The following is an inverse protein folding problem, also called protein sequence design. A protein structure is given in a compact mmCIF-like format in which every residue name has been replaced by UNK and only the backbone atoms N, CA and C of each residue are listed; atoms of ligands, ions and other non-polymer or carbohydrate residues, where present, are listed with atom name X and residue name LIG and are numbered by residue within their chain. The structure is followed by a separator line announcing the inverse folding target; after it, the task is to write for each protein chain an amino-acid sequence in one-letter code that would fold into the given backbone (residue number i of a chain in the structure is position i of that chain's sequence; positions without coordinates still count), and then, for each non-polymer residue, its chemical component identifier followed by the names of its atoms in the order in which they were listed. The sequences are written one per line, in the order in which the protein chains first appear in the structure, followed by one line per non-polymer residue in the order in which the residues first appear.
data_IF_270378329044
#
_entry.id   IF_270378329044
#
_cell.length_a   1.000
_cell.length_b   1.000
_cell.length_c   1.000
_cell.angle_alpha   90.00
_cell.angle_beta   90.00
_cell.angle_gamma   90.00
#
_symmetry.space_group_name_H-M   'P 1'
#
loop_
_entity.id
_entity.type
_entity.pdbx_description
1 polymer ?
#
# COMPACT_ATOMS: atom_id res chain seq x y z
N UNK A 1 14.13 5.51 7.50
CA UNK A 1 13.42 4.84 8.54
C UNK A 1 13.38 3.40 8.63
N UNK A 2 14.63 2.97 9.49
CA UNK A 2 13.95 1.20 9.58
C UNK A 2 13.16 0.53 10.37
N UNK A 3 12.29 -0.89 9.53
CA UNK A 3 10.86 -1.00 10.29
C UNK A 3 11.74 -2.34 10.86
N UNK A 4 10.92 -2.54 12.30
CA UNK A 4 11.15 -3.77 12.56
C UNK A 4 10.69 -5.04 11.64
N UNK A 5 11.53 -6.55 11.12
CA UNK A 5 10.64 -7.57 10.52
C UNK A 5 9.40 -8.43 11.46
N UNK A 6 9.34 -7.78 12.55
CA UNK A 6 8.69 -8.56 13.28
C UNK A 6 8.32 -7.63 14.51
N UNK A 7 6.76 -7.73 15.05
CA UNK A 7 6.58 -7.45 16.32
C UNK A 7 5.61 -8.12 17.25
N UNK A 8 5.36 -7.73 18.39
CA UNK A 8 4.67 -8.62 19.43
C UNK A 8 3.09 -7.29 19.76
N UNK A 9 1.74 -8.04 19.33
CA UNK A 9 1.45 -7.16 19.41
C UNK A 9 -0.21 -7.63 19.39
N UNK A 10 -1.60 -7.14 19.99
CA UNK A 10 -2.68 -7.83 19.99
C UNK A 10 -3.43 -8.32 18.39
N UNK A 11 -3.61 -9.57 18.77
CA UNK A 11 -4.61 -9.87 17.89
C UNK A 11 -5.62 -9.94 18.57
N UNK A 12 -6.97 -9.94 17.76
CA UNK A 12 -7.91 -9.57 17.83
C UNK A 12 -8.91 -11.04 17.49
N UNK A 13 -8.29 -11.93 16.82
CA UNK A 13 -8.86 -13.33 16.82
C UNK A 13 -8.50 -14.15 17.69
N UNK A 14 -7.11 -14.19 18.14
CA UNK A 14 -6.72 -14.92 19.41
C UNK A 14 -6.57 -14.45 20.78
N UNK A 15 -7.16 -12.66 20.84
CA UNK A 15 -7.35 -12.76 22.05
C UNK A 15 -6.24 -12.37 22.66
N UNK A 16 -5.27 -12.44 22.17
CA UNK A 16 -3.86 -12.13 23.19
C UNK A 16 -2.96 -11.24 22.23
N UNK A 17 -1.49 -10.95 22.84
CA UNK A 17 -0.06 -10.82 21.91
C UNK A 17 0.02 -11.89 21.19
N UNK A 18 0.55 -11.63 20.25
CA UNK A 18 0.92 -12.62 19.51
C UNK A 18 2.42 -11.54 18.46
N UNK A 19 3.63 -12.62 17.66
CA UNK A 19 4.06 -12.27 16.88
C UNK A 19 3.55 -11.75 15.52
N UNK A 20 3.70 -10.82 15.49
CA UNK A 20 3.33 -10.91 14.10
C UNK A 20 4.37 -9.74 12.94
N UNK A 21 4.16 -10.75 12.05
CA UNK A 21 5.29 -10.24 10.61
C UNK A 21 5.03 -8.75 10.47
N UNK A 22 6.06 -7.82 9.68
CA UNK A 22 5.52 -6.23 9.21
C UNK A 22 5.63 -7.06 7.49
N UNK A 23 5.08 -6.60 6.98
CA UNK A 23 5.41 -6.11 5.25
C UNK A 23 4.60 -4.75 4.80
N UNK A 24 5.47 -4.07 4.03
CA UNK A 24 4.76 -2.50 3.63
C UNK A 24 3.72 -3.15 2.60
N UNK A 25 2.87 -2.05 2.80
CA UNK A 25 1.29 -2.36 1.68
C UNK A 25 2.28 -1.70 0.54
N UNK A 26 1.70 -2.32 -0.67
CA UNK A 26 1.58 -1.33 -2.21
C UNK A 26 0.68 -2.10 -3.05
N UNK A 27 0.24 -1.13 -3.36
CA UNK A 27 -0.83 -0.68 -4.52
C UNK A 27 -0.67 -2.43 -5.31
N UNK A 28 -1.58 -2.90 -5.68
CA UNK A 28 -1.57 -3.85 -6.66
C UNK A 28 -1.28 -3.33 -8.05
N UNK A 29 -1.09 -4.61 -9.47
CA UNK A 29 -1.19 -4.25 -10.51
C UNK A 29 -2.63 -4.33 -10.76
N UNK A 30 -3.05 -3.27 -11.53
CA UNK A 30 -4.93 -3.11 -11.85
C UNK A 30 -4.85 -3.90 -12.89
N UNK A 31 -5.89 -4.43 -13.07
CA UNK A 31 -5.96 -5.46 -13.71
C UNK A 31 -6.91 -4.43 -15.37
N UNK A 32 -6.64 -5.27 -16.27
CA UNK A 32 -6.68 -4.53 -17.85
C UNK A 32 -7.68 -4.82 -18.57
N UNK A 33 -8.47 -5.67 -17.80
CA UNK A 33 -9.61 -6.55 -18.69
C UNK A 33 -11.12 -5.49 -17.58
N UNK A 34 -10.64 -5.20 -16.58
CA UNK A 34 -11.88 -4.38 -16.07
C UNK A 34 -12.36 -3.24 -16.48
N UNK A 35 -13.65 -3.30 -16.57
CA UNK A 35 -14.52 -1.96 -17.36
C UNK A 35 -14.09 -0.65 -17.69
N UNK A 36 -13.73 0.04 -16.35
CA UNK A 36 -13.24 1.46 -15.96
C UNK A 36 -11.85 1.06 -16.71
N UNK A 37 -11.29 0.31 -16.50
CA UNK A 37 -9.34 0.29 -17.36
C UNK A 37 -9.78 0.11 -18.79
N UNK A 38 -10.87 -0.56 -19.28
CA UNK A 38 -10.84 -0.48 -20.92
C UNK A 38 -11.67 0.72 -21.60
N UNK A 39 -12.51 1.60 -21.37
CA UNK A 39 -12.71 2.72 -21.02
C UNK A 39 -11.53 3.92 -21.30
N UNK A 40 -10.96 3.76 -19.97
CA UNK A 40 -9.69 4.64 -20.06
C UNK A 40 -9.12 4.68 -21.30
N UNK A 41 -8.45 3.43 -21.11
CA UNK A 41 -7.65 3.29 -22.65
C UNK A 41 -8.48 3.48 -23.84
N UNK A 42 -8.94 3.58 -24.11
CA UNK A 42 -10.34 3.92 -25.21
C UNK A 42 -10.31 5.40 -25.40
N UNK A 43 -10.35 6.26 -24.06
CA UNK A 43 -10.43 7.48 -23.97
C UNK A 43 -9.17 8.25 -24.49
N UNK A 44 -8.13 7.81 -24.56
CA UNK A 44 -6.76 8.08 -24.93
C UNK A 44 -6.38 7.99 -26.54
N UNK A 45 -7.41 7.07 -27.28
CA UNK A 45 -7.39 7.14 -28.63
C UNK A 45 -8.04 8.41 -29.51
N UNK A 46 -7.43 8.39 -30.40
CA UNK A 46 -8.25 9.53 -31.55
C UNK A 46 -7.73 10.66 -31.43
N UNK A 47 -7.87 11.69 -31.86
CA UNK A 47 -7.41 12.96 -31.96
C UNK A 47 -8.30 13.68 -30.72
N UNK A 48 -7.89 15.43 -30.74
CA UNK A 48 -8.93 16.25 -29.48
C UNK A 48 -7.60 16.83 -28.55
N UNK A 49 -6.43 16.60 -28.81
CA UNK A 49 -5.58 17.42 -28.02
C UNK A 49 -5.33 16.53 -26.65
N UNK A 50 -4.98 17.83 -26.05
CA UNK A 50 -5.03 17.08 -24.24
C UNK A 50 -6.63 16.18 -23.90
N UNK A 51 -6.67 15.13 -23.81
CA UNK A 51 -7.59 14.57 -23.26
C UNK A 51 -7.82 14.38 -21.66
N UNK A 52 -6.33 14.67 -20.62
CA UNK A 52 -6.26 14.26 -19.30
C UNK A 52 -5.60 15.55 -18.88
N UNK A 53 -6.52 16.26 -17.85
CA UNK A 53 -5.75 17.11 -17.23
C UNK A 53 -4.29 16.68 -16.38
N UNK A 54 -3.40 17.45 -16.51
CA UNK A 54 -2.14 17.45 -16.03
C UNK A 54 -2.15 17.91 -14.70
N UNK A 55 -1.46 17.64 -13.27
CA UNK A 55 -1.00 18.02 -12.74
C UNK A 55 0.70 18.41 -12.80
N UNK A 56 1.03 19.47 -13.03
CA UNK A 56 1.87 20.04 -12.76
C UNK A 56 2.47 20.34 -11.66
N UNK A 57 1.82 20.64 -10.88
CA UNK A 57 2.21 21.24 -9.10
C UNK A 57 1.80 19.80 -8.05
N UNK A 58 2.73 19.21 -7.46
CA UNK A 58 2.86 18.33 -6.55
C UNK A 58 2.77 18.65 -5.52
N UNK A 59 1.85 18.55 -4.39
CA UNK A 59 2.52 19.47 -3.24
C UNK A 59 2.92 18.47 -2.00
N UNK A 60 3.14 17.72 -2.18
CA UNK A 60 4.09 16.32 -1.66
C UNK A 60 4.84 15.58 -2.19
N UNK A 61 6.11 15.69 -1.53
CA UNK A 61 6.76 14.43 -2.31
C UNK A 61 6.90 12.73 -1.76
N UNK A 62 6.51 13.09 -0.90
CA UNK A 62 6.67 11.63 0.22
C UNK A 62 5.03 11.22 0.38
N UNK A 63 4.92 10.01 0.74
CA UNK A 63 3.76 9.20 0.95
C UNK A 63 3.59 8.46 2.24
N UNK A 64 2.37 8.53 2.86
CA UNK A 64 2.32 8.04 3.79
C UNK A 64 2.29 6.37 3.84
N UNK A 65 3.16 5.63 4.60
CA UNK A 65 3.61 4.32 4.31
C UNK A 65 2.65 3.10 5.47
N UNK A 66 1.75 2.86 4.83
CA UNK A 66 0.62 1.65 5.49
C UNK A 66 1.44 0.49 6.00
N UNK A 67 1.33 -0.25 6.70
CA UNK A 67 1.96 -1.35 7.29
C UNK A 67 0.84 -2.47 7.54
N UNK A 68 1.38 -3.89 7.35
CA UNK A 68 0.78 -5.32 7.17
C UNK A 68 0.96 -6.10 8.10
N UNK A 69 0.13 -6.21 9.26
CA UNK A 69 0.50 -7.07 10.60
C UNK A 69 -0.18 -8.55 10.35
N UNK A 70 0.92 -9.50 9.81
CA UNK A 70 0.76 -10.75 9.66
C UNK A 70 0.79 -11.75 11.24
N UNK A 71 -0.62 -11.92 11.53
CA UNK A 71 -0.69 -13.07 12.88
C UNK A 71 0.17 -14.55 12.37
N UNK A 72 1.22 -14.58 13.47
CA UNK A 72 2.23 -15.68 13.28
C UNK A 72 1.24 -17.73 13.47
N UNK A 73 0.32 -17.15 14.43
CA UNK A 73 -0.54 -18.04 14.59
C UNK A 73 -2.00 -18.43 13.49
N UNK A 74 -2.84 -16.97 13.55
CA UNK A 74 -4.04 -17.52 13.22
C UNK A 74 -3.96 -16.81 11.54
N UNK A 75 -2.90 -16.39 11.16
CA UNK A 75 -2.83 -15.74 10.06
C UNK A 75 -3.70 -14.79 9.48
N UNK A 76 -3.87 -14.12 10.60
CA UNK A 76 -4.78 -12.73 10.11
C UNK A 76 -3.83 -11.61 10.20
N UNK A 77 -4.29 -10.95 9.27
CA UNK A 77 -3.68 -9.73 8.61
C UNK A 77 -4.47 -8.45 9.20
N UNK A 78 -3.44 -7.47 9.74
CA UNK A 78 -4.08 -6.06 10.17
C UNK A 78 -3.19 -4.92 9.66
N UNK A 79 -3.99 -4.03 9.28
CA UNK A 79 -3.26 -2.54 8.60
C UNK A 79 -3.29 -1.78 9.62
N UNK A 80 -1.97 -1.41 9.70
CA UNK A 80 -1.58 0.00 10.77
C UNK A 80 -1.31 1.19 9.99
N UNK A 81 -1.96 2.43 9.91
CA UNK A 81 -1.73 3.75 9.88
C UNK A 81 -0.18 4.00 9.87
N UNK A 82 0.24 3.96 8.82
CA UNK A 82 1.68 4.45 8.82
C UNK A 82 2.29 6.26 8.89
N UNK A 83 3.07 6.59 9.36
CA UNK A 83 3.56 8.19 9.12
C UNK A 83 3.92 8.49 8.08
N UNK A 84 4.47 9.99 7.64
CA UNK A 84 4.93 9.91 6.32
C UNK A 84 6.44 9.81 6.62
N UNK A 85 7.14 9.50 5.55
CA UNK A 85 8.15 9.05 5.52
C UNK A 85 9.05 8.82 3.96
N UNK A 86 10.45 9.66 4.24
CA UNK A 86 10.88 9.62 3.08
C UNK A 86 11.14 8.02 2.85
N UNK A 87 12.14 7.17 3.42
CA UNK A 87 12.06 5.86 3.19
C UNK A 87 11.88 4.83 4.02
N UNK A 88 10.71 4.25 4.11
CA UNK A 88 10.79 3.05 5.05
C UNK A 88 11.16 1.53 4.31
N UNK A 89 12.28 1.20 5.17
CA UNK A 89 12.41 -0.25 5.09
C UNK A 89 12.53 -1.06 6.28
N UNK A 90 12.19 -2.24 5.25
CA UNK A 90 12.01 -3.51 6.68
C UNK A 90 13.33 -3.53 6.76
N UNK A 91 14.03 -3.65 8.59
CA UNK A 91 14.98 -4.92 8.52
C UNK A 91 15.04 -5.92 8.42
N UNK A 92 15.87 -6.66 7.76
CA UNK A 92 16.44 -8.08 7.79
C UNK A 92 17.06 -8.55 9.13
N UNK A 93 16.84 -9.51 9.88
CA UNK A 93 18.02 -10.48 10.54
C UNK A 93 18.42 -11.72 9.77
#
# INVERSE_FOLDING_TARGET
MKIPKEIKTYCPKCRSHTVHSITIYKKGKERRSAAGARHHEQDKKGYGGQKFPELVRTAKTTKKVSLKLKCKQCNRVLQKEGIRLRKAEIMEK
#
